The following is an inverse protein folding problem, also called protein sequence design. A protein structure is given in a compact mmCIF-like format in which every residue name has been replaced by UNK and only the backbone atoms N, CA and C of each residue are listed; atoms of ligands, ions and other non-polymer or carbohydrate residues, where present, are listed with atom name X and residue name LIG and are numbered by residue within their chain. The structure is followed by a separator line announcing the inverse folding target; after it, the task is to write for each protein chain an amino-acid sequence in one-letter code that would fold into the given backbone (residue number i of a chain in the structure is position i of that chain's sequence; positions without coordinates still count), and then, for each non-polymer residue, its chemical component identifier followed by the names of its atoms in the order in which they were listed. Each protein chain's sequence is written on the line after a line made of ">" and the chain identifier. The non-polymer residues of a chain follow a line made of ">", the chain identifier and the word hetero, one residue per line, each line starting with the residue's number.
data_IF_551853002630
#
_entry.id   IF_551853002630
#
_cell.length_a   1.000
_cell.length_b   1.000
_cell.length_c   1.000
_cell.angle_alpha   90.00
_cell.angle_beta   90.00
_cell.angle_gamma   90.00
#
_symmetry.space_group_name_H-M   'P 1'
#
loop_
_entity.id
_entity.type
_entity.pdbx_description
1 polymer ?
#
# COMPACT_ATOMS: atom_id res chain seq x y z
N UNK A 1 -51.02 -14.95 9.88
CA UNK A 1 -50.43 -13.51 10.84
C UNK A 1 -49.78 -14.41 11.88
N UNK A 2 -48.38 -14.31 11.73
CA UNK A 2 -47.55 -13.46 11.31
C UNK A 2 -46.15 -14.12 11.01
N UNK A 3 -45.77 -13.63 9.77
CA UNK A 3 -44.26 -14.13 8.52
C UNK A 3 -43.25 -13.51 10.16
N UNK A 4 -42.36 -14.66 10.03
CA UNK A 4 -41.13 -13.82 11.47
C UNK A 4 -40.43 -13.47 9.85
N UNK A 5 -39.94 -12.51 9.58
CA UNK A 5 -38.88 -12.13 8.70
C UNK A 5 -37.17 -12.19 9.56
N UNK A 6 -36.92 -13.27 9.46
CA UNK A 6 -35.51 -13.32 9.43
C UNK A 6 -34.87 -12.09 9.19
N UNK A 7 -34.53 -11.24 9.58
CA UNK A 7 -33.27 -10.14 9.49
C UNK A 7 -31.84 -11.19 9.57
N UNK A 8 -31.82 -11.20 8.23
CA UNK A 8 -30.62 -11.86 7.38
C UNK A 8 -29.14 -10.43 7.64
N UNK A 9 -28.81 -10.42 8.58
CA UNK A 9 -27.51 -9.86 9.08
C UNK A 9 -26.66 -10.11 8.63
N UNK A 10 -26.20 -10.20 7.25
CA UNK A 10 -24.85 -10.54 6.31
C UNK A 10 -23.90 -10.19 8.07
N UNK A 11 -23.28 -10.83 8.46
CA UNK A 11 -21.81 -10.11 8.87
C UNK A 11 -21.17 -9.50 7.61
N UNK A 12 -20.92 -8.23 7.28
CA UNK A 12 -20.27 -7.77 6.58
C UNK A 12 -18.65 -8.32 6.91
N UNK A 13 -18.58 -8.98 5.58
CA UNK A 13 -17.10 -10.00 5.34
C UNK A 13 -16.33 -9.03 5.69
N UNK A 14 -15.21 -8.67 6.55
CA UNK A 14 -14.01 -8.03 6.98
C UNK A 14 -13.32 -7.74 5.60
N UNK A 15 -12.90 -6.20 5.71
CA UNK A 15 -12.27 -5.44 4.72
C UNK A 15 -10.76 -6.04 4.77
N UNK A 16 -10.20 -6.76 3.71
CA UNK A 16 -9.17 -7.03 3.27
C UNK A 16 -7.78 -5.71 3.06
N UNK A 17 -7.27 -5.03 3.55
CA UNK A 17 -5.97 -4.15 3.25
C UNK A 17 -4.67 -5.07 3.23
N UNK A 18 -3.74 -5.01 1.71
CA UNK A 18 -2.74 -5.26 1.58
C UNK A 18 -1.73 -4.46 1.43
N UNK A 19 -0.25 -4.29 2.33
CA UNK A 19 0.43 -3.57 1.98
C UNK A 19 1.46 -4.25 1.83
N UNK A 20 1.94 -4.14 0.55
CA UNK A 20 2.91 -4.70 -0.77
C UNK A 20 4.10 -3.84 -0.58
N UNK A 21 5.29 -4.16 0.00
CA UNK A 21 6.44 -3.21 0.18
C UNK A 21 7.75 -4.44 -0.05
N UNK A 22 8.64 -3.22 -1.04
CA UNK A 22 10.03 -3.84 -1.08
C UNK A 22 11.28 -2.60 -0.43
N UNK A 23 12.08 -3.16 0.11
CA UNK A 23 13.50 -2.44 0.99
C UNK A 23 14.48 -3.06 0.84
N UNK A 24 15.79 -2.28 0.15
CA UNK A 24 17.47 -2.71 0.55
C UNK A 24 17.79 -2.40 1.74
N UNK A 25 17.78 -0.79 2.16
CA UNK A 25 17.81 -0.34 3.27
C UNK A 25 17.28 -0.23 4.47
N UNK A 26 15.83 -1.02 4.73
CA UNK A 26 15.32 -0.47 5.29
C UNK A 26 13.98 0.32 5.68
N UNK A 27 14.56 1.88 5.01
CA UNK A 27 13.73 2.82 5.04
C UNK A 27 11.84 2.40 4.81
N UNK A 28 11.67 2.20 3.01
CA UNK A 28 10.54 1.14 2.66
C UNK A 28 9.88 0.89 3.71
N UNK A 29 10.38 -0.54 4.69
CA UNK A 29 10.36 -1.57 5.49
C UNK A 29 10.00 -0.71 6.56
N UNK A 30 10.49 0.05 7.26
CA UNK A 30 9.62 1.19 8.48
C UNK A 30 8.93 1.78 7.86
N UNK A 31 8.60 2.50 6.97
CA UNK A 31 7.35 3.30 6.57
C UNK A 31 6.33 2.40 5.96
N UNK A 32 6.37 0.67 5.31
CA UNK A 32 5.06 0.03 4.82
C UNK A 32 4.93 -0.53 6.97
N UNK A 33 5.72 -0.97 7.70
CA UNK A 33 5.36 -0.81 8.89
C UNK A 33 4.41 0.23 10.14
N UNK A 34 5.53 1.77 9.39
CA UNK A 34 4.10 2.80 10.09
C UNK A 34 2.85 2.87 9.39
N UNK A 35 2.66 2.51 8.01
CA UNK A 35 1.21 2.21 7.41
C UNK A 35 0.62 1.38 7.87
N UNK A 36 1.02 -0.29 8.51
CA UNK A 36 0.36 -0.99 9.17
C UNK A 36 -0.25 -0.30 10.25
N UNK A 37 0.96 0.12 11.29
CA UNK A 37 0.35 0.57 12.54
C UNK A 37 -0.57 1.44 12.36
N UNK A 38 -0.43 2.42 11.45
CA UNK A 38 -1.95 3.76 11.30
C UNK A 38 -3.03 2.32 10.64
N UNK A 39 -2.82 1.99 9.91
CA UNK A 39 -4.41 1.38 9.52
C UNK A 39 -4.74 0.45 10.44
N UNK A 40 -4.42 -0.43 11.27
CA UNK A 40 -4.40 -1.08 12.41
C UNK A 40 -5.30 -0.39 13.77
N UNK A 41 -4.70 0.78 13.94
CA UNK A 41 -5.09 1.59 14.87
C UNK A 41 -6.55 2.23 14.54
N UNK A 42 -6.99 2.30 12.95
CA UNK A 42 -7.98 2.68 12.46
C UNK A 42 -8.76 1.45 12.41
N UNK A 43 -8.51 0.14 12.50
CA UNK A 43 -9.26 -0.53 11.82
C UNK A 43 -10.53 -1.05 12.54
N UNK A 44 -10.51 -0.59 13.78
CA UNK A 44 -11.96 -0.93 14.79
C UNK A 44 -12.13 -2.38 14.68
N UNK A 45 -11.53 -3.63 14.30
CA UNK A 45 -12.27 -5.19 13.76
C UNK A 45 -12.69 -4.93 12.48
N UNK A 46 -12.42 -4.15 11.83
CA UNK A 46 -13.89 -3.68 10.46
C UNK A 46 -12.68 -4.08 9.47
N UNK A 47 -11.68 -4.21 9.30
CA UNK A 47 -10.15 -5.04 8.37
C UNK A 47 -9.14 -5.73 8.87
N UNK A 48 -9.15 -6.47 7.97
CA UNK A 48 -8.20 -7.76 8.22
C UNK A 48 -6.72 -6.73 7.40
N UNK A 49 -5.87 -6.57 8.42
CA UNK A 49 -4.28 -5.81 7.55
C UNK A 49 -3.45 -6.87 7.57
N UNK A 50 -2.80 -6.68 6.16
CA UNK A 50 -1.82 -7.72 6.06
C UNK A 50 -0.59 -7.23 5.09
N UNK A 51 0.55 -7.70 5.61
CA UNK A 51 2.25 -7.25 5.58
C UNK A 51 2.81 -7.87 4.16
N UNK A 52 2.77 -7.95 2.92
CA UNK A 52 3.24 -8.89 2.09
C UNK A 52 4.89 -8.30 1.63
N UNK A 53 5.78 -8.74 1.35
CA UNK A 53 6.88 -8.44 1.02
C UNK A 53 6.89 -8.51 -0.58
N UNK A 54 7.13 -7.71 -1.68
CA UNK A 54 6.48 -7.71 -2.98
C UNK A 54 6.65 -9.26 -3.86
N UNK A 55 7.99 -9.87 -3.55
CA UNK A 55 8.33 -11.31 -3.80
C UNK A 55 7.25 -12.40 -3.62
N UNK A 56 6.62 -12.07 -2.42
CA UNK A 56 6.06 -13.20 -2.06
C UNK A 56 4.50 -12.95 -2.25
N UNK A 57 3.58 -11.77 -2.26
CA UNK A 57 2.61 -11.81 -2.71
C UNK A 57 1.60 -12.52 -4.07
N UNK A 58 1.02 -12.96 -3.89
CA UNK A 58 -0.11 -13.74 -4.91
C UNK A 58 -1.28 -13.40 -5.57
N UNK A 59 -1.49 -13.91 -6.86
CA UNK A 59 -2.66 -13.35 -7.43
C UNK A 59 -4.21 -13.74 -6.16
N UNK A 60 -4.04 -14.97 -5.80
CA UNK A 60 -5.38 -14.88 -4.61
C UNK A 60 -5.14 -13.75 -3.75
N UNK A 61 -3.71 -13.36 -2.76
CA UNK A 61 -3.80 -12.01 -1.77
C UNK A 61 -4.11 -11.13 -2.52
N UNK A 62 -4.23 -10.61 -3.74
CA UNK A 62 -4.71 -9.72 -5.04
C UNK A 62 -6.06 -9.35 -4.66
N UNK A 63 -6.40 -10.88 -5.32
CA UNK A 63 -8.11 -10.46 -5.16
C UNK A 63 -8.39 -10.91 -4.22
N UNK A 64 -8.42 -11.30 -3.13
CA UNK A 64 -9.23 -11.09 -1.74
C UNK A 64 -9.28 -9.63 -0.93
N UNK A 65 -8.02 -8.70 -1.43
CA UNK A 65 -7.94 -7.25 -0.61
C UNK A 65 -8.64 -6.37 -1.35
N UNK A 66 -9.62 -5.81 -0.26
CA UNK A 66 -10.37 -4.17 -0.71
C UNK A 66 -9.54 -3.02 -1.10
N UNK A 67 -8.11 -3.40 -0.75
CA UNK A 67 -7.47 -2.06 -0.77
C UNK A 67 -5.66 -2.23 -0.99
N UNK A 68 -4.99 -1.09 -1.00
CA UNK A 68 -3.88 -1.80 -1.35
C UNK A 68 -3.03 -0.80 -0.20
N UNK A 69 -1.71 -0.91 -0.21
CA UNK A 69 -0.70 0.03 -0.14
C UNK A 69 0.67 -0.12 -0.55
N UNK A 70 0.84 0.72 -1.35
CA UNK A 70 2.28 0.08 -2.13
C UNK A 70 3.70 1.11 -1.92
N UNK A 71 4.22 0.06 -1.02
CA UNK A 71 5.75 1.07 -0.10
C UNK A 71 7.17 0.17 -0.60
N UNK A 72 7.73 1.20 -1.45
CA UNK A 72 8.79 0.52 -2.05
C UNK A 72 10.29 2.29 -2.26
N UNK A 73 11.45 1.48 -2.55
CA UNK A 73 12.43 2.26 -2.65
C UNK A 73 12.40 2.99 -4.35
N UNK A 74 12.64 4.23 -4.28
CA UNK A 74 13.17 4.41 -5.57
C UNK A 74 14.60 4.22 -6.07
N UNK A 75 15.06 3.46 -7.30
CA UNK A 75 16.21 2.82 -7.54
C UNK A 75 16.57 3.29 -9.34
N UNK A 76 17.38 4.38 -9.52
CA UNK A 76 17.87 4.81 -10.44
C UNK A 76 16.44 5.27 -11.15
N UNK A 77 15.78 6.29 -10.47
CA UNK A 77 14.94 7.07 -10.84
C UNK A 77 13.66 6.75 -11.36
N UNK A 78 13.52 5.20 -10.64
CA UNK A 78 12.11 3.97 -11.57
C UNK A 78 11.72 3.38 -9.84
N UNK A 79 10.89 2.83 -10.05
CA UNK A 79 10.16 1.87 -8.97
C UNK A 79 11.44 0.64 -8.97
N UNK A 80 11.71 -0.01 -7.78
CA UNK A 80 12.43 -1.06 -7.51
C UNK A 80 12.21 -2.08 -8.40
N UNK A 81 13.40 -2.63 -8.40
CA UNK A 81 13.31 -3.69 -9.40
C UNK A 81 12.62 -4.60 -9.01
N UNK A 82 12.41 -5.06 -7.67
CA UNK A 82 11.44 -6.04 -7.12
C UNK A 82 10.16 -5.36 -7.00
N UNK A 83 9.79 -4.42 -7.00
CA UNK A 83 8.50 -4.21 -6.75
C UNK A 83 7.90 -4.46 -8.59
N UNK A 84 8.78 -3.83 -9.57
CA UNK A 84 8.37 -3.70 -10.63
C UNK A 84 8.11 -5.39 -10.90
N UNK A 85 8.81 -6.31 -10.79
CA UNK A 85 8.70 -7.75 -10.99
C UNK A 85 7.44 -8.22 -10.39
N UNK A 86 7.06 -8.00 -9.01
CA UNK A 86 5.48 -8.13 -8.51
C UNK A 86 4.81 -7.17 -9.13
N UNK A 87 4.90 -6.08 -9.99
CA UNK A 87 3.37 -5.51 -10.81
C UNK A 87 3.84 -6.66 -11.83
N UNK A 88 4.70 -6.76 -12.30
CA UNK A 88 4.73 -7.36 -13.67
C UNK A 88 3.91 -8.96 -13.49
N UNK A 89 4.57 -9.79 -12.86
CA UNK A 89 3.86 -10.99 -12.46
C UNK A 89 2.64 -10.93 -12.08
N UNK A 90 1.79 -10.12 -11.57
CA UNK A 90 0.37 -9.73 -10.96
C UNK A 90 -0.54 -8.80 -12.40
N UNK A 91 0.18 -7.86 -12.76
CA UNK A 91 -0.58 -7.10 -14.19
C UNK A 91 -1.84 -7.49 -14.71
N UNK A 92 -1.09 -9.36 -15.23
CA UNK A 92 -2.08 -9.57 -16.46
C UNK A 92 -3.62 -10.45 -15.83
N UNK A 93 -3.21 -11.70 -14.34
CA UNK A 93 -3.71 -12.49 -13.45
C UNK A 93 -4.66 -11.58 -13.07
N UNK A 94 -4.55 -9.90 -12.75
CA UNK A 94 -5.68 -9.37 -11.84
C UNK A 94 -6.18 -8.40 -12.84
N UNK A 95 -6.07 -8.41 -14.20
CA UNK A 95 -6.29 -7.01 -14.87
C UNK A 95 -7.93 -7.20 -14.86
N UNK A 96 -9.07 -6.06 -14.45
CA UNK A 96 -9.97 -5.71 -14.60
C UNK A 96 -11.01 -6.49 -13.49
N UNK A 97 -10.15 -7.54 -12.60
CA UNK A 97 -10.64 -7.87 -10.90
C UNK A 97 -10.40 -7.04 -9.97
N UNK A 98 -9.48 -6.14 -9.76
CA UNK A 98 -9.48 -5.06 -9.31
C UNK A 98 -10.08 -3.70 -9.11
N UNK A 99 -10.33 -3.35 -9.92
CA UNK A 99 -11.08 -2.09 -10.56
C UNK A 99 -11.74 -1.38 -9.23
N UNK A 100 -12.23 -0.66 -9.10
CA UNK A 100 -12.36 0.55 -8.38
C UNK A 100 -11.88 0.59 -6.82
N UNK A 101 -10.71 -0.34 -6.15
CA UNK A 101 -10.53 -1.14 -4.78
C UNK A 101 -9.30 0.26 -4.61
N UNK A 102 -9.29 0.67 -3.84
CA UNK A 102 -8.95 1.61 -3.13
C UNK A 102 -6.76 1.66 -2.85
N UNK A 103 -6.43 2.33 -3.57
CA UNK A 103 -5.05 2.51 -3.18
C UNK A 103 -4.37 3.95 -2.87
N UNK A 104 -3.06 3.31 -2.02
CA UNK A 104 -2.24 4.79 -1.76
C UNK A 104 -0.45 4.31 -2.04
N UNK A 105 0.16 5.22 -1.89
CA UNK A 105 1.56 4.94 -2.68
C UNK A 105 2.63 5.68 -1.61
N UNK A 106 3.67 5.30 -1.24
CA UNK A 106 5.12 5.92 -0.44
C UNK A 106 6.04 5.26 -1.18
N UNK A 107 6.66 6.62 -1.71
CA UNK A 107 8.30 6.14 -2.23
C UNK A 107 9.38 6.52 -1.60
N UNK A 108 9.92 5.72 -0.68
CA UNK A 108 10.83 6.12 -0.27
C UNK A 108 12.26 6.23 -1.02
N UNK A 109 12.87 8.07 -1.12
CA UNK A 109 13.41 7.87 -2.34
C UNK A 109 15.08 8.53 -1.48
N UNK A 110 16.09 8.66 -2.70
CA UNK A 110 17.08 9.09 -2.23
C UNK A 110 17.33 10.80 -2.24
N UNK A 111 16.76 11.83 -3.15
CA UNK A 111 16.41 12.84 -3.50
C UNK A 111 15.64 13.19 -4.33
N UNK A 112 14.77 12.32 -5.05
CA UNK A 112 13.55 12.38 -6.26
C UNK A 112 13.01 10.99 -6.44
N UNK A 113 11.68 10.91 -6.07
CA UNK A 113 10.90 10.06 -5.66
C UNK A 113 9.84 10.14 -7.46
N UNK A 114 10.14 11.28 -8.07
CA UNK A 114 8.80 11.64 -9.34
C UNK A 114 8.40 10.59 -9.89
N UNK A 115 9.26 10.01 -10.26
CA UNK A 115 9.66 9.23 -11.55
C UNK A 115 8.77 8.01 -11.16
N UNK A 116 9.35 7.60 -9.93
CA UNK A 116 8.94 6.23 -9.61
C UNK A 116 7.13 5.82 -9.23
N UNK A 117 6.95 7.68 -8.64
CA UNK A 117 5.68 7.49 -8.49
C UNK A 117 4.88 7.48 -9.66
N UNK A 118 5.26 8.20 -10.70
CA UNK A 118 4.64 8.54 -12.26
C UNK A 118 4.38 6.72 -12.46
N UNK A 119 5.62 5.75 -12.41
CA UNK A 119 5.57 4.49 -13.03
C UNK A 119 4.18 3.84 -12.76
N UNK A 120 4.28 4.28 -10.77
CA UNK A 120 3.16 2.86 -9.90
C UNK A 120 1.99 3.67 -10.22
N UNK A 121 1.77 4.72 -10.53
CA UNK A 121 0.24 5.55 -10.83
C UNK A 121 -0.13 5.34 -11.81
N UNK A 122 0.62 4.63 -12.70
CA UNK A 122 0.07 4.19 -14.43
C UNK A 122 -0.17 2.65 -14.55
N UNK A 123 0.61 2.11 -13.49
CA UNK A 123 0.51 0.83 -13.35
C UNK A 123 -1.12 0.90 -12.96
N UNK A 124 -0.86 0.88 -11.55
CA UNK A 124 -1.90 1.34 -10.67
C UNK A 124 -3.58 1.97 -11.75
N UNK A 125 -3.52 2.77 -12.97
CA UNK A 125 -4.31 3.57 -13.32
C UNK A 125 -4.83 2.29 -13.99
N UNK A 126 -3.65 1.54 -14.66
CA UNK A 126 -4.36 0.06 -16.10
C UNK A 126 -5.15 -0.95 -15.03
N UNK A 127 -4.89 -0.93 -13.89
CA UNK A 127 -6.13 -1.76 -12.99
C UNK A 127 -6.77 -1.43 -12.70
N UNK A 128 -7.15 0.32 -12.76
CA UNK A 128 -8.32 1.09 -12.91
C UNK A 128 -8.41 0.90 -10.92
N UNK A 129 -7.77 0.91 -10.58
CA UNK A 129 -7.65 1.24 -9.01
C UNK A 129 -8.02 3.04 -8.17
N UNK A 130 -8.33 3.39 -7.38
CA UNK A 130 -8.86 4.17 -7.07
C UNK A 130 -7.75 4.84 -6.10
N UNK A 131 -7.50 5.78 -6.56
CA UNK A 131 -5.88 6.46 -5.49
C UNK A 131 -6.81 7.41 -4.39
N UNK A 132 -6.34 7.37 -3.35
CA UNK A 132 -6.86 7.48 -1.77
C UNK A 132 -6.47 9.50 -1.88
N UNK A 133 -5.46 9.30 -2.00
CA UNK A 133 -4.60 10.44 -1.62
C UNK A 133 -3.49 10.53 -1.98
N UNK A 134 -2.99 11.99 -2.60
CA UNK A 134 -1.53 12.12 -3.15
C UNK A 134 -0.51 10.62 -2.97
N UNK A 135 0.45 10.76 -3.41
CA UNK A 135 1.43 9.88 -3.60
C UNK A 135 2.62 10.40 -2.51
N UNK A 136 3.21 9.27 -2.00
CA UNK A 136 3.90 10.19 -0.69
C UNK A 136 5.27 10.05 -1.45
N UNK A 137 6.43 10.73 -1.40
CA UNK A 137 7.71 11.00 -1.03
C UNK A 137 8.71 11.23 -0.58
N UNK A 138 9.56 10.12 0.36
CA UNK A 138 10.01 10.70 1.36
C UNK A 138 11.71 10.20 0.79
N UNK A 139 12.02 11.55 1.22
CA UNK A 139 13.40 11.74 0.30
C UNK A 139 14.81 11.66 1.94
N UNK A 140 15.67 10.51 2.06
CA UNK A 140 16.50 10.16 3.08
C UNK A 140 17.49 11.23 2.74
N UNK A 141 17.78 12.31 1.95
CA UNK A 141 19.09 12.60 1.19
C UNK A 141 20.42 12.01 1.01
N UNK A 142 20.17 10.92 1.42
CA UNK A 142 21.64 10.25 1.10
C UNK A 142 22.01 10.13 -0.34
N UNK A 143 23.34 10.65 0.10
CA UNK A 143 23.70 11.36 -1.46
C UNK A 143 25.30 10.77 -1.93
N UNK A 144 25.86 9.80 -0.42
CA UNK A 144 27.44 9.00 -0.93
C UNK A 144 27.52 7.82 -1.13
N UNK A 145 28.26 7.10 -1.40
CA UNK A 145 27.68 5.48 -1.67
C UNK A 145 27.47 4.80 -0.40
N UNK A 146 28.71 5.63 0.83
CA UNK A 146 28.24 4.72 2.17
C UNK A 146 27.08 5.18 2.57
N UNK A 147 26.43 6.50 2.25
CA UNK A 147 25.36 6.84 3.05
C UNK A 147 24.42 6.07 2.22
N UNK A 148 24.39 6.11 1.43
CA UNK A 148 23.32 5.16 0.19
C UNK A 148 22.61 3.64 0.38
N UNK A 149 24.30 3.07 0.94
CA UNK A 149 24.43 1.90 1.16
C UNK A 149 23.93 1.68 2.86
N UNK A 150 23.99 2.30 3.40
CA UNK A 150 24.25 2.08 5.05
C UNK A 150 21.97 2.01 5.44
N UNK A 151 21.95 1.19 6.52
CA UNK A 151 20.22 1.19 7.10
C UNK A 151 20.08 2.74 6.79
N UNK A 152 18.37 3.25 6.26
CA UNK A 152 17.71 4.27 6.57
C UNK A 152 16.95 3.78 7.99
N UNK A 153 17.16 5.48 8.52
CA UNK A 153 16.55 6.09 9.50
C UNK A 153 15.54 7.06 9.25
N UNK A 154 14.43 6.94 9.12
CA UNK A 154 12.91 7.63 8.77
C UNK A 154 12.96 8.59 9.89
N UNK A 155 12.35 9.78 9.21
CA UNK A 155 12.51 10.59 10.70
C UNK A 155 10.72 10.19 11.40
N UNK A 156 10.84 11.36 12.56
CA UNK A 156 9.37 10.55 13.27
C UNK A 156 8.54 11.52 12.15
N UNK A 157 7.85 12.52 12.13
CA UNK A 157 7.34 13.26 11.14
C UNK A 157 7.09 11.88 9.36
N UNK A 158 7.82 11.51 9.01
CA UNK A 158 7.73 10.73 7.71
C UNK A 158 7.12 9.37 8.07
N UNK A 159 7.21 8.72 9.14
CA UNK A 159 6.45 7.58 10.14
C UNK A 159 5.35 7.87 10.28
N UNK A 160 4.86 9.08 10.45
CA UNK A 160 3.67 9.80 11.09
C UNK A 160 2.65 10.09 10.26
N UNK A 161 3.09 10.88 8.90
CA UNK A 161 2.39 10.59 7.63
C UNK A 161 1.81 9.33 7.11
N UNK A 162 3.38 8.38 7.31
CA UNK A 162 2.56 6.82 6.58
C UNK A 162 1.82 6.49 7.31
N UNK A 163 1.71 6.53 8.85
CA UNK A 163 0.24 6.14 9.96
C UNK A 163 -0.56 6.37 9.39
N UNK A 164 -0.87 7.76 8.88
CA UNK A 164 -1.91 8.65 9.06
C UNK A 164 -2.37 7.75 7.11
N UNK A 165 -1.62 7.57 6.58
CA UNK A 165 -2.04 7.21 4.86
C UNK A 165 -2.62 5.86 5.22
N UNK A 166 -2.17 4.89 6.63
CA UNK A 166 -2.74 4.14 6.59
C UNK A 166 -3.60 3.69 7.54
N UNK A 167 -4.15 4.57 8.08
CA UNK A 167 -4.96 4.67 9.05
C UNK A 167 -6.43 5.03 8.19
N UNK A 168 -6.14 6.24 7.50
CA UNK A 168 -6.81 7.04 6.15
C UNK A 168 -7.46 6.49 5.22
N UNK A 169 -7.11 5.38 4.84
CA UNK A 169 -7.36 4.17 3.95
C UNK A 169 -7.93 3.04 4.34
N UNK A 170 -7.64 2.69 5.81
CA UNK A 170 -8.51 1.49 6.87
C UNK A 170 -10.11 2.33 7.05
N UNK A 171 -9.94 3.44 8.06
CA UNK A 171 -11.09 4.16 8.48
C UNK A 171 -12.39 4.47 7.23
N UNK A 172 -11.60 5.05 5.57
CA UNK A 172 -12.30 4.90 4.80
C UNK A 172 -13.06 4.16 4.29
N UNK A 173 -12.47 2.68 4.23
CA UNK A 173 -12.99 1.05 3.79
C UNK A 173 -14.01 0.80 4.53
N UNK A 174 -14.07 1.25 6.06
CA UNK A 174 -14.45 0.66 6.94
C UNK A 174 -16.53 1.43 7.05
N UNK A 175 -15.63 2.73 6.73
CA UNK A 175 -16.53 3.60 6.45
C UNK A 175 -17.75 3.75 4.81
N UNK A 176 -16.88 2.73 4.42
CA UNK A 176 -17.61 2.40 2.86
C UNK A 176 -17.34 3.64 2.27
N UNK A 177 -16.80 4.85 2.22
CA UNK A 177 -16.28 5.88 1.41
C UNK A 177 -15.54 5.34 0.17
N UNK A 178 -14.58 4.28 0.45
CA UNK A 178 -14.13 3.76 -1.24
C UNK A 178 -14.56 2.68 -1.19
#
# INVERSE_FOLDING_TARGET
>A
MLSQCVNSSRSAALKIINIIWHSMTGGSKALAQAAYDGAWAAAQDGCSIRLFHADVVTEPAMLEADGFIFVFPENLAAISGVMKACFDRLYYPCLGSLEGRAYALIVCAGSDGSNAVRQAERIATGWRLKKIADSRIICTHAQSKEAILAPKIIGADDLEEARQIGGALAAGLVMGVY
#
